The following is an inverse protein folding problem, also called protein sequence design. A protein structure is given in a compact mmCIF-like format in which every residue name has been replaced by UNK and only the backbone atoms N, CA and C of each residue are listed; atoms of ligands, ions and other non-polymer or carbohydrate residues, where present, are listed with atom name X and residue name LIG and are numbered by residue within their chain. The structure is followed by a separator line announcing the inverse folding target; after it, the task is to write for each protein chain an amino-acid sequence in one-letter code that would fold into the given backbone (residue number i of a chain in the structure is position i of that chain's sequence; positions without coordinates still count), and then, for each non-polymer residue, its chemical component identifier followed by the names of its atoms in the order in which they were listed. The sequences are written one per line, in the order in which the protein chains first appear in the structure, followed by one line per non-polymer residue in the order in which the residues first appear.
data_IF_391921873176
#
_entry.id   IF_391921873176
#
_cell.length_a   1.000
_cell.length_b   1.000
_cell.length_c   1.000
_cell.angle_alpha   90.00
_cell.angle_beta   90.00
_cell.angle_gamma   90.00
#
_symmetry.space_group_name_H-M   'P 1'
#
loop_
_entity.id
_entity.type
_entity.pdbx_description
1 polymer ?
#
# COMPACT_ATOMS: atom_id res chain seq x y z
N UNK A 1 9.43 0.88 -7.29
CA UNK A 1 8.30 -0.46 -6.72
C UNK A 1 7.24 -1.16 -7.36
N UNK A 2 6.68 -0.06 -7.48
CA UNK A 2 4.93 -0.61 -8.64
C UNK A 2 5.65 -1.66 -9.59
N UNK A 3 6.53 -1.31 -10.50
CA UNK A 3 7.03 -2.61 -11.80
C UNK A 3 7.80 -3.66 -10.94
N UNK A 4 8.06 -3.77 -9.82
CA UNK A 4 8.74 -4.93 -9.35
C UNK A 4 7.50 -5.76 -8.84
N UNK A 5 6.55 -4.69 -8.22
CA UNK A 5 5.20 -5.72 -7.56
C UNK A 5 4.73 -6.41 -8.79
N UNK A 6 4.17 -5.25 -10.03
CA UNK A 6 3.70 -6.05 -11.60
C UNK A 6 4.84 -7.28 -12.11
N UNK A 7 5.82 -7.28 -12.15
CA UNK A 7 6.51 -8.36 -12.59
C UNK A 7 5.90 -9.45 -11.30
N UNK A 8 6.15 -9.60 -10.57
CA UNK A 8 5.74 -10.42 -8.93
C UNK A 8 4.65 -11.15 -9.46
N UNK A 9 3.31 -9.75 -9.58
CA UNK A 9 2.20 -10.32 -9.87
C UNK A 9 1.90 -11.27 -10.93
N UNK A 10 2.30 -10.91 -12.33
CA UNK A 10 2.50 -11.36 -13.35
C UNK A 10 2.89 -13.05 -13.52
N UNK A 11 4.06 -12.96 -12.98
CA UNK A 11 4.70 -14.51 -12.52
C UNK A 11 3.47 -15.31 -11.60
N UNK A 12 2.91 -14.50 -10.80
CA UNK A 12 2.22 -15.75 -9.94
C UNK A 12 0.80 -16.00 -10.39
N UNK A 13 0.23 -14.78 -11.10
CA UNK A 13 -0.76 -15.13 -11.73
C UNK A 13 -0.62 -16.02 -12.92
N UNK A 14 0.60 -16.68 -13.86
CA UNK A 14 1.23 -17.14 -15.01
C UNK A 14 1.43 -18.07 -14.02
N UNK A 15 2.09 -19.08 -13.01
CA UNK A 15 2.45 -20.15 -12.67
C UNK A 15 0.86 -20.74 -11.44
N UNK A 16 0.36 -19.88 -11.14
CA UNK A 16 -1.11 -20.30 -10.89
C UNK A 16 -2.57 -19.80 -11.63
N UNK A 17 -2.99 -20.52 -12.52
CA UNK A 17 -3.66 -20.02 -13.41
C UNK A 17 -5.17 -20.00 -12.61
N UNK A 18 -5.58 -20.67 -11.54
CA UNK A 18 -6.60 -20.53 -10.93
C UNK A 18 -6.13 -19.94 -9.56
N UNK A 19 -4.86 -19.53 -9.25
CA UNK A 19 -4.95 -18.53 -8.26
C UNK A 19 -5.43 -17.15 -8.31
N UNK A 20 -5.59 -16.68 -6.98
CA UNK A 20 -6.06 -15.06 -6.81
C UNK A 20 -4.91 -14.18 -6.58
N UNK A 21 -4.36 -13.18 -7.29
CA UNK A 21 -3.58 -12.48 -6.76
C UNK A 21 -4.12 -11.09 -6.50
N UNK A 22 -3.60 -10.30 -5.21
CA UNK A 22 -4.49 -8.93 -4.83
C UNK A 22 -3.27 -7.79 -4.78
N UNK A 23 -3.46 -6.51 -4.77
CA UNK A 23 -2.65 -6.02 -4.84
C UNK A 23 -3.77 -4.86 -4.36
N UNK A 24 -3.36 -4.48 -2.58
CA UNK A 24 -3.73 -3.23 -1.98
C UNK A 24 -3.22 -2.41 -1.96
N UNK A 25 -4.26 -1.14 -1.91
CA UNK A 25 -3.40 0.47 -1.78
C UNK A 25 -4.20 0.71 -0.80
N UNK A 26 -4.01 2.40 0.04
CA UNK A 26 -4.68 2.49 0.88
C UNK A 26 -6.09 3.48 0.23
N UNK A 27 -5.81 3.79 -0.67
CA UNK A 27 -6.96 4.55 -0.75
C UNK A 27 -7.67 4.57 -2.77
N UNK A 28 -8.60 4.85 -2.86
CA UNK A 28 -9.09 4.75 -4.06
C UNK A 28 -8.60 5.47 -5.36
N UNK A 29 -7.96 6.35 -5.11
CA UNK A 29 -7.29 7.02 -6.35
C UNK A 29 -6.16 6.22 -6.68
N UNK A 30 -5.32 5.82 -5.66
CA UNK A 30 -4.14 4.70 -5.36
C UNK A 30 -4.32 3.69 -6.64
N UNK A 31 -5.44 2.61 -5.94
CA UNK A 31 -5.84 2.04 -6.57
C UNK A 31 -5.87 1.73 -8.24
N UNK A 32 -6.64 2.97 -8.62
CA UNK A 32 -7.25 3.22 -9.77
C UNK A 32 -5.77 3.53 -10.62
N UNK A 33 -4.62 4.23 -9.97
CA UNK A 33 -3.33 4.53 -10.17
C UNK A 33 -2.30 3.41 -10.47
N UNK A 34 -2.63 2.06 -9.51
CA UNK A 34 -1.71 1.18 -9.74
C UNK A 34 -2.39 0.21 -10.90
N UNK A 35 -4.38 0.04 -11.23
CA UNK A 35 -4.41 -0.69 -12.20
C UNK A 35 -3.79 -0.24 -13.70
N UNK A 36 -3.73 0.89 -13.92
CA UNK A 36 -3.02 1.91 -15.45
C UNK A 36 -1.50 1.13 -15.08
N UNK A 37 -1.00 1.56 -14.12
CA UNK A 37 0.68 1.51 -14.17
C UNK A 37 0.78 -0.05 -14.55
N UNK A 38 -0.34 -1.04 -13.74
CA UNK A 38 0.44 -2.49 -14.35
C UNK A 38 -0.15 -2.99 -15.66
N UNK A 39 -1.60 -2.82 -16.43
CA UNK A 39 -1.46 -2.62 -17.42
C UNK A 39 -0.77 -2.25 -18.63
N UNK A 40 0.11 -1.15 -17.97
CA UNK A 40 0.67 -0.72 -19.26
C UNK A 40 2.41 -0.89 -19.24
N UNK A 41 2.66 -1.79 -17.82
CA UNK A 41 3.89 -2.12 -17.66
C UNK A 41 3.81 -4.01 -18.32
N UNK A 42 2.44 -4.38 -17.70
CA UNK A 42 2.74 -6.14 -17.64
C UNK A 42 1.73 -6.62 -18.51
N UNK A 43 0.56 -5.41 -19.56
CA UNK A 43 -0.07 -6.43 -20.28
C UNK A 43 -1.16 -7.02 -20.11
N UNK A 44 -1.63 -6.87 -18.80
CA UNK A 44 -2.74 -8.07 -17.62
C UNK A 44 -3.80 -7.11 -18.52
N UNK A 45 -4.75 -8.13 -19.26
CA UNK A 45 -6.21 -7.79 -19.93
C UNK A 45 -7.07 -6.94 -19.01
N UNK A 46 -7.32 -5.83 -19.13
CA UNK A 46 -8.86 -5.08 -18.24
C UNK A 46 -9.98 -6.23 -17.86
N UNK A 47 -9.73 -7.12 -18.66
CA UNK A 47 -11.18 -8.26 -18.53
C UNK A 47 -10.98 -8.81 -17.27
N UNK A 48 -9.30 -9.38 -17.30
CA UNK A 48 -9.26 -10.26 -15.92
C UNK A 48 -8.31 -9.20 -14.96
N UNK A 49 -9.07 -8.18 -14.84
CA UNK A 49 -8.53 -7.39 -13.50
C UNK A 49 -9.88 -6.67 -13.31
N UNK A 50 -10.12 -6.84 -11.82
CA UNK A 50 -11.27 -6.21 -11.11
C UNK A 50 -10.61 -5.19 -9.67
N UNK A 51 -11.48 -4.36 -10.35
CA UNK A 51 -11.73 -3.46 -8.93
C UNK A 51 -12.56 -3.46 -7.77
N UNK A 52 -11.97 -3.42 -6.95
CA UNK A 52 -12.62 -3.75 -5.59
C UNK A 52 -12.70 -2.44 -4.76
N UNK A 53 -13.35 -1.47 -4.69
CA UNK A 53 -13.14 -0.12 -3.79
C UNK A 53 -14.51 0.57 -3.30
N UNK A 54 -15.67 -0.81 -3.45
CA UNK A 54 -16.63 -0.16 -2.67
C UNK A 54 -17.93 -0.07 -2.95
N UNK A 55 -17.76 0.50 -4.00
CA UNK A 55 -19.01 -0.02 -4.68
C UNK A 55 -20.22 -0.26 -5.10
N UNK A 56 -19.32 -1.63 -5.85
CA UNK A 56 -19.70 -2.89 -5.95
C UNK A 56 -20.43 -3.52 -4.70
N UNK A 57 -21.56 -3.73 -5.05
CA UNK A 57 -22.51 -4.79 -3.84
C UNK A 57 -21.99 -6.40 -3.14
N UNK A 58 -22.82 -6.62 -2.60
CA UNK A 58 -21.97 -7.96 -1.62
C UNK A 58 -22.09 -8.63 -2.70
N UNK A 59 -23.00 -9.09 -3.40
CA UNK A 59 -23.34 -10.27 -4.32
C UNK A 59 -22.32 -10.22 -5.64
N UNK A 60 -22.13 -8.69 -6.06
CA UNK A 60 -21.36 -8.61 -7.24
C UNK A 60 -19.61 -8.60 -6.17
N UNK A 61 -19.30 -8.56 -5.53
CA UNK A 61 -17.88 -8.78 -5.28
C UNK A 61 -18.00 -10.08 -5.15
N UNK A 62 -18.95 -11.11 -4.48
CA UNK A 62 -18.89 -12.60 -4.27
C UNK A 62 -18.50 -13.13 -5.59
N UNK A 63 -19.24 -12.76 -6.46
CA UNK A 63 -19.18 -13.17 -8.20
C UNK A 63 -17.87 -12.84 -8.54
N UNK A 64 -17.17 -11.41 -8.42
CA UNK A 64 -16.11 -11.01 -8.68
C UNK A 64 -14.73 -11.81 -8.39
N UNK A 65 -15.05 -12.46 -7.01
CA UNK A 65 -14.03 -13.36 -5.93
C UNK A 65 -13.88 -14.83 -7.01
N UNK A 66 -15.13 -15.14 -7.20
CA UNK A 66 -14.89 -16.49 -7.53
C UNK A 66 -14.44 -16.60 -9.51
N UNK A 67 -15.14 -15.63 -10.04
CA UNK A 67 -14.61 -15.64 -11.53
C UNK A 67 -13.22 -14.60 -11.69
N UNK A 68 -13.14 -13.86 -10.92
CA UNK A 68 -11.75 -13.13 -11.07
C UNK A 68 -10.54 -13.33 -10.66
N UNK A 69 -9.18 -13.16 -11.01
CA UNK A 69 -8.10 -13.66 -11.09
C UNK A 69 -7.04 -12.26 -10.31
N UNK A 70 -7.08 -11.48 -10.51
CA UNK A 70 -6.51 -10.36 -10.42
C UNK A 70 -7.22 -9.32 -10.01
N UNK A 71 -6.61 -8.85 -8.50
CA UNK A 71 -7.89 -8.07 -7.79
C UNK A 71 -6.91 -7.07 -7.49
N UNK A 72 -7.67 -5.43 -7.71
CA UNK A 72 -6.78 -4.36 -6.75
C UNK A 72 -7.99 -3.59 -6.05
N UNK A 73 -7.68 -3.37 -4.89
CA UNK A 73 -8.72 -2.90 -3.56
C UNK A 73 -7.97 -2.52 -2.41
N UNK A 74 -8.78 -1.78 -1.34
CA UNK A 74 -8.59 -1.00 -0.30
C UNK A 74 -8.67 -2.73 0.37
N UNK A 75 -8.02 -2.31 1.32
CA UNK A 75 -7.49 -3.73 3.12
C UNK A 75 -8.36 -3.45 3.07
N UNK A 76 -9.26 -2.45 3.73
CA UNK A 76 -11.08 -2.83 4.19
C UNK A 76 -11.60 -4.09 3.86
N UNK A 77 -12.00 -3.61 2.38
CA UNK A 77 -12.51 -4.59 1.27
C UNK A 77 -11.79 -5.97 1.47
N UNK A 78 -10.64 -6.16 0.97
CA UNK A 78 -9.90 -7.76 1.72
C UNK A 78 -10.62 -8.52 2.80
N UNK A 79 -10.03 -7.67 3.93
CA UNK A 79 -10.29 -8.19 5.06
C UNK A 79 -11.89 -8.08 5.35
N UNK A 80 -13.12 -7.49 5.05
CA UNK A 80 -14.10 -7.44 5.88
C UNK A 80 -14.75 -9.10 4.10
N UNK A 81 -14.27 -9.08 3.42
CA UNK A 81 -14.70 -10.08 2.52
C UNK A 81 -14.02 -11.56 2.71
N UNK A 82 -12.82 -11.39 3.24
CA UNK A 82 -11.90 -12.43 3.55
C UNK A 82 -13.01 -12.94 5.09
N UNK A 83 -13.09 -12.13 5.99
CA UNK A 83 -14.20 -12.38 7.61
C UNK A 83 -15.30 -13.12 7.16
N UNK A 84 -15.91 -12.43 5.95
CA UNK A 84 -17.42 -13.01 5.89
C UNK A 84 -17.45 -14.68 4.90
N UNK A 85 -16.13 -14.67 4.40
CA UNK A 85 -16.21 -16.10 3.77
C UNK A 85 -16.69 -15.62 2.09
N UNK A 86 -16.82 -14.35 1.91
CA UNK A 86 -16.58 -14.03 0.39
C UNK A 86 -15.96 -14.50 -0.85
N UNK A 87 -14.38 -14.02 -0.47
CA UNK A 87 -13.28 -14.57 -0.69
C UNK A 87 -12.86 -15.85 -0.93
N UNK A 88 -12.40 -16.51 -1.51
CA UNK A 88 -12.20 -17.68 -1.88
C UNK A 88 -10.08 -18.05 -0.89
N UNK A 89 -10.54 -17.68 -0.21
CA UNK A 89 -9.13 -17.21 0.86
C UNK A 89 -8.07 -18.73 0.19
N UNK A 90 -8.49 -19.83 0.09
CA UNK A 90 -7.31 -20.95 -0.17
C UNK A 90 -6.66 -20.92 -2.12
N UNK A 91 -7.85 -20.16 -2.12
CA UNK A 91 -7.15 -19.70 -4.16
C UNK A 91 -6.19 -18.50 -4.07
N UNK A 92 -5.56 -17.74 -2.89
CA UNK A 92 -4.87 -16.83 -3.12
C UNK A 92 -3.54 -17.40 -2.75
N UNK A 93 -2.46 -16.65 -3.84
CA UNK A 93 -1.39 -17.04 -4.46
C UNK A 93 -0.25 -16.34 -3.44
N UNK A 94 -0.87 -14.83 -3.82
CA UNK A 94 -0.07 -13.39 -4.09
C UNK A 94 -0.37 -12.40 -2.97
N UNK A 95 -0.23 -11.75 -2.35
CA UNK A 95 -0.68 -10.09 -2.39
C UNK A 95 0.28 -9.20 -1.62
N UNK A 96 -0.33 -8.01 -2.33
CA UNK A 96 0.93 -7.18 -2.60
C UNK A 96 0.08 -6.33 -1.41
N UNK A 97 1.44 -5.82 -0.52
CA UNK A 97 0.62 -4.41 0.03
C UNK A 97 1.35 -3.13 -0.20
N UNK A 98 0.81 -2.27 -0.30
CA UNK A 98 1.21 -0.69 -0.88
C UNK A 98 1.50 0.04 0.68
N UNK A 99 2.31 0.80 0.59
CA UNK A 99 2.62 1.79 2.16
C UNK A 99 2.45 0.49 2.91
N UNK A 100 3.41 -0.38 3.32
CA UNK A 100 3.20 -1.32 3.99
C UNK A 100 3.60 -0.81 5.48
N UNK A 101 4.15 0.13 5.75
CA UNK A 101 4.33 0.62 6.61
C UNK A 101 3.56 0.68 8.12
N UNK A 102 2.26 0.72 6.77
CA UNK A 102 0.67 0.92 8.14
C UNK A 102 0.60 -0.42 8.82
N UNK A 103 1.19 -1.74 8.82
CA UNK A 103 1.06 -2.76 8.69
C UNK A 103 1.18 -2.97 10.58
N UNK A 104 0.34 -2.56 11.36
CA UNK A 104 0.76 -2.00 12.50
C UNK A 104 -0.38 -2.10 13.35
N UNK A 105 -0.40 -2.60 14.35
CA UNK A 105 -1.62 -2.79 15.16
C UNK A 105 -2.51 -3.15 14.56
N UNK A 106 -4.16 -2.66 14.61
CA UNK A 106 -5.31 -3.14 14.14
C UNK A 106 -5.40 -2.47 12.81
N UNK A 107 -4.79 -2.17 12.38
CA UNK A 107 -4.67 -1.92 10.71
C UNK A 107 -4.93 -3.45 9.45
N UNK A 108 -5.90 -3.26 8.98
CA UNK A 108 -6.54 -3.91 7.96
C UNK A 108 -5.73 -4.50 7.25
N UNK A 109 -4.20 -3.72 7.14
CA UNK A 109 -2.83 -5.50 6.09
C UNK A 109 -2.30 -6.49 7.46
N UNK A 110 -2.47 -6.00 8.77
CA UNK A 110 -2.07 -6.91 9.82
C UNK A 110 -3.24 -8.15 9.72
N UNK A 111 -4.79 -7.78 10.35
CA UNK A 111 -5.65 -8.62 9.98
C UNK A 111 -5.89 -9.50 8.75
N UNK A 112 -5.69 -8.56 7.66
CA UNK A 112 -5.72 -9.84 7.05
C UNK A 112 -4.47 -10.94 7.11
N UNK A 113 -3.26 -10.51 7.21
CA UNK A 113 -1.83 -11.87 7.11
C UNK A 113 -2.69 -12.52 8.32
N UNK A 114 -2.91 -11.68 9.49
CA UNK A 114 -3.47 -13.09 10.81
C UNK A 114 -4.12 -13.83 10.34
N UNK A 115 -5.64 -13.85 9.72
CA UNK A 115 -6.50 -14.25 9.58
C UNK A 115 -6.08 -15.65 8.18
N UNK A 116 -5.56 -14.85 7.55
CA UNK A 116 -5.02 -15.99 6.30
C UNK A 116 -3.90 -16.66 7.12
N UNK A 117 -3.16 -16.73 8.00
CA UNK A 117 -2.17 -17.53 8.92
C UNK A 117 -3.06 -18.44 10.02
N UNK A 118 -3.72 -18.10 10.39
CA UNK A 118 -4.82 -19.01 11.04
C UNK A 118 -5.40 -20.06 10.44
N UNK A 119 -5.83 -19.47 8.83
CA UNK A 119 -6.53 -20.29 8.68
C UNK A 119 -5.69 -21.36 7.00
N UNK A 120 -4.04 -21.19 7.77
CA UNK A 120 -2.87 -22.06 7.03
C UNK A 120 -2.88 -21.49 5.71
N UNK A 121 -3.26 -20.98 5.11
CA UNK A 121 -3.24 -20.29 3.76
C UNK A 121 -1.78 -20.04 3.22
N UNK A 122 -1.35 -20.59 2.08
CA UNK A 122 -0.18 -20.53 1.84
C UNK A 122 0.26 -19.62 0.70
N UNK A 123 0.72 -18.35 0.74
CA UNK A 123 0.81 -17.01 -0.14
C UNK A 123 2.14 -16.21 -0.35
N UNK A 124 2.68 -15.82 -1.30
CA UNK A 124 3.45 -14.58 -1.66
C UNK A 124 3.14 -13.54 -0.92
N UNK A 125 3.35 -13.02 0.25
CA UNK A 125 3.39 -11.66 0.50
C UNK A 125 4.60 -10.87 0.15
N UNK A 126 4.16 -9.40 -0.39
CA UNK A 126 5.13 -8.39 -0.94
C UNK A 126 4.63 -7.31 0.09
N UNK A 127 5.99 -6.83 0.58
CA UNK A 127 5.13 -5.49 1.17
C UNK A 127 5.98 -4.04 0.57
N UNK A 128 5.70 -2.94 -0.29
CA UNK A 128 5.87 -1.77 -1.17
C UNK A 128 6.17 -0.62 0.23
N UNK A 129 7.06 0.28 0.24
CA UNK A 129 6.53 1.35 1.18
C UNK A 129 8.34 1.92 0.67
N UNK A 130 8.15 3.10 0.40
CA UNK A 130 9.29 4.15 0.14
C UNK A 130 9.78 4.59 1.27
N UNK A 131 9.06 4.23 3.01
CA UNK A 131 9.45 4.72 3.95
C UNK A 131 8.92 3.96 5.05
N UNK A 132 9.76 2.54 5.42
CA UNK A 132 9.57 1.46 6.48
C UNK A 132 8.88 2.01 7.83
N UNK A 133 10.14 3.23 7.93
CA UNK A 133 10.17 3.83 9.29
C UNK A 133 11.01 4.26 9.80
N UNK A 134 11.61 5.64 10.25
CA UNK A 134 12.55 5.36 10.88
C UNK A 134 12.90 5.32 12.37
N UNK A 135 12.00 4.50 12.74
CA UNK A 135 11.70 3.37 13.92
C UNK A 135 12.12 2.16 14.01
N UNK A 136 13.28 1.59 14.41
CA UNK A 136 13.68 0.10 14.11
C UNK A 136 12.11 -0.72 15.01
N UNK A 137 11.60 -0.29 16.19
CA UNK A 137 10.70 -1.26 16.51
C UNK A 137 9.90 -1.21 15.70
N UNK A 138 9.02 -0.05 14.94
CA UNK A 138 7.91 -0.14 14.44
C UNK A 138 8.42 -0.89 13.16
N UNK A 139 9.22 -0.98 12.47
CA UNK A 139 10.05 -1.94 11.43
C UNK A 139 10.16 -3.74 11.46
N UNK A 140 9.96 -3.95 13.01
CA UNK A 140 9.67 -5.34 13.47
C UNK A 140 8.89 -5.82 13.69
N UNK A 141 7.60 -4.60 14.11
CA UNK A 141 6.43 -5.16 13.95
C UNK A 141 5.60 -5.18 12.88
N UNK A 142 5.97 -4.68 11.66
CA UNK A 142 5.69 -4.79 10.18
C UNK A 142 5.73 -5.75 9.85
N UNK A 143 7.35 -6.43 10.09
CA UNK A 143 7.79 -7.41 9.54
C UNK A 143 7.05 -8.71 10.12
N UNK A 144 6.66 -8.91 11.46
CA UNK A 144 6.24 -9.96 12.01
C UNK A 144 4.75 -10.08 11.60
N UNK A 145 3.97 -8.49 11.61
CA UNK A 145 2.49 -8.92 10.99
C UNK A 145 2.29 -8.98 9.69
N UNK A 146 3.39 -9.00 8.91
CA UNK A 146 3.11 -9.50 7.47
C UNK A 146 3.78 -10.75 7.32
N UNK A 147 4.44 -11.37 8.09
CA UNK A 147 5.19 -12.51 8.50
C UNK A 147 6.34 -12.39 7.37
N UNK A 148 6.94 -11.54 7.25
CA UNK A 148 8.21 -11.23 6.07
C UNK A 148 9.62 -11.77 6.55
N UNK A 149 10.41 -12.60 5.90
CA UNK A 149 11.32 -13.24 5.86
C UNK A 149 12.57 -12.75 5.85
N UNK A 150 12.36 -11.45 4.88
CA UNK A 150 13.82 -10.45 3.67
C UNK A 150 13.05 -9.35 3.42
N UNK A 151 13.79 -8.55 4.26
CA UNK A 151 13.74 -6.79 3.57
C UNK A 151 14.79 -6.47 3.08
N UNK A 152 14.77 -5.72 1.35
CA UNK A 152 15.05 -5.58 0.42
C UNK A 152 14.81 -4.08 0.68
N UNK A 153 16.27 -3.20 0.75
CA UNK A 153 16.34 -1.84 1.22
C UNK A 153 17.48 -1.77 -0.43
N UNK A 154 17.05 -0.63 -1.13
CA UNK A 154 17.24 0.25 -2.03
C UNK A 154 17.28 1.99 -1.62
N UNK A 155 18.91 2.60 -2.28
CA UNK A 155 19.04 4.06 -1.89
C UNK A 155 19.75 4.62 -3.30
N UNK A 156 19.11 5.87 -3.89
CA UNK A 156 19.71 6.47 -4.89
C UNK A 156 21.18 6.23 -4.95
N UNK A 157 21.78 5.96 -3.82
CA UNK A 157 23.66 5.82 -3.95
C UNK A 157 24.03 4.36 -4.53
N UNK A 158 23.13 3.99 -3.85
CA UNK A 158 23.49 2.59 -4.15
C UNK A 158 24.01 2.29 -5.72
N UNK A 159 25.54 1.36 -6.26
CA UNK A 159 25.66 1.24 -7.63
C UNK A 159 24.82 0.91 -8.33
N UNK A 160 23.87 -0.11 -8.30
CA UNK A 160 22.80 -0.78 -9.18
C UNK A 160 21.67 0.38 -9.64
N UNK A 161 21.77 1.61 -8.57
CA UNK A 161 20.58 2.10 -8.87
C UNK A 161 20.60 3.86 -9.26
N UNK A 162 22.04 4.07 -9.22
CA UNK A 162 23.04 5.29 -9.49
C UNK A 162 23.05 6.13 -10.74
N UNK A 163 23.01 4.97 -11.56
CA UNK A 163 23.15 5.00 -13.16
C UNK A 163 21.94 5.53 -13.94
N UNK A 164 20.80 5.34 -13.29
CA UNK A 164 18.92 5.61 -13.27
C UNK A 164 18.59 6.81 -12.51
N UNK A 165 19.27 7.16 -11.71
CA UNK A 165 19.02 8.60 -11.24
C UNK A 165 19.55 9.69 -11.79
N UNK A 166 18.49 10.65 -12.25
CA UNK A 166 18.93 11.71 -13.26
C UNK A 166 18.92 13.03 -11.65
N UNK A 167 20.15 13.57 -12.13
CA UNK A 167 20.42 14.87 -11.51
C UNK A 167 19.46 15.75 -11.27
N UNK A 168 19.17 15.48 -9.57
CA UNK A 168 18.37 17.30 -10.04
C UNK A 168 19.30 18.75 -9.48
N UNK A 169 19.13 20.00 -10.02
CA UNK A 169 19.81 21.01 -9.68
C UNK A 169 18.43 21.42 -8.78
N UNK A 170 18.99 21.27 -7.55
CA UNK A 170 17.83 22.01 -6.30
C UNK A 170 18.36 23.65 -6.25
N UNK A 171 17.87 24.45 -6.35
CA UNK A 171 18.32 26.12 -6.29
C UNK A 171 17.57 26.24 -4.72
N UNK A 172 18.28 26.53 -3.36
CA UNK A 172 17.37 26.90 -2.55
C UNK A 172 17.35 28.37 -2.31
N UNK A 173 16.50 28.89 -2.84
CA UNK A 173 15.97 30.52 -2.80
C UNK A 173 15.60 30.65 -1.34
N UNK A 174 16.65 31.48 -0.44
CA UNK A 174 16.17 31.97 1.13
C UNK A 174 15.20 33.06 0.66
N UNK A 175 14.09 33.40 0.94
CA UNK A 175 13.01 34.57 1.19
C UNK A 175 13.24 34.88 2.68
N UNK A 176 13.27 36.38 2.53
CA UNK A 176 14.21 37.09 3.77
C UNK A 176 12.83 37.08 4.35
N UNK A 177 12.34 36.90 5.84
CA UNK A 177 11.42 37.34 6.11
C UNK A 177 11.33 38.88 6.74
N UNK A 178 10.52 40.17 5.68
CA UNK A 178 11.26 41.34 6.24
C UNK A 178 9.44 41.97 6.87
N UNK A 179 8.47 41.46 6.07
CA UNK A 179 7.45 41.95 6.25
C UNK A 179 5.80 41.00 6.63
N UNK A 180 6.35 39.42 7.14
CA UNK A 180 5.35 38.61 7.73
C UNK A 180 5.70 38.42 9.03
N UNK A 181 6.58 38.60 9.68
CA UNK A 181 6.77 38.48 11.04
C UNK A 181 5.68 39.19 12.01
N UNK A 182 5.77 40.20 11.77
CA UNK A 182 4.40 40.99 12.84
C UNK A 182 3.29 40.57 12.65
N UNK A 183 2.59 40.17 11.65
CA UNK A 183 1.34 39.62 11.15
C UNK A 183 1.63 37.78 12.45
N UNK A 184 2.33 37.24 11.89
CA UNK A 184 2.33 36.07 12.68
C UNK A 184 2.74 36.24 14.44
N UNK A 185 3.61 36.94 14.38
CA UNK A 185 3.81 36.81 15.76
C UNK A 185 2.69 37.93 16.44
N UNK A 186 2.07 38.57 16.06
CA UNK A 186 0.57 38.68 16.73
C UNK A 186 -0.58 37.63 16.60
N UNK A 187 -0.48 37.25 15.83
CA UNK A 187 -1.60 35.70 15.49
C UNK A 187 -0.81 34.98 16.83
N UNK A 188 0.19 34.70 17.13
CA UNK A 188 1.38 33.87 17.84
C UNK A 188 0.54 34.29 19.29
N UNK A 189 0.67 35.66 19.22
CA UNK A 189 0.40 36.00 20.83
C UNK A 189 -1.08 36.17 20.84
N UNK A 190 -1.82 36.27 20.37
CA UNK A 190 -3.18 36.08 20.37
C UNK A 190 -3.52 34.99 21.35
N UNK A 191 -3.46 33.66 19.86
CA UNK A 191 -3.59 32.36 20.04
C UNK A 191 -3.39 31.91 21.83
N UNK A 192 -1.83 32.32 22.02
CA UNK A 192 -1.67 32.27 23.27
C UNK A 192 -2.61 32.77 24.57
N UNK A 193 -2.72 34.18 24.19
CA UNK A 193 -3.77 34.73 25.63
C UNK A 193 -5.10 34.31 25.32
N UNK A 194 -5.30 33.46 24.40
CA UNK A 194 -6.94 32.32 24.40
C UNK A 194 -6.64 31.59 25.44
N UNK A 195 -5.42 30.53 24.82
CA UNK A 195 -5.15 29.31 25.71
C UNK A 195 -4.78 29.90 26.84
N UNK A 196 -4.21 30.61 27.59
CA UNK A 196 -4.45 30.77 29.07
C UNK A 196 -5.75 31.04 29.82
N UNK A 197 -6.16 31.93 28.61
CA UNK A 197 -8.09 32.52 29.47
C UNK A 197 -8.76 30.55 29.45
N UNK A 198 -8.27 29.51 28.51
CA UNK A 198 -9.04 28.51 29.06
C UNK A 198 -8.55 27.81 29.78
N UNK A 199 -7.73 27.69 29.96
CA UNK A 199 -6.70 26.86 31.62
C UNK A 199 -6.54 27.91 32.65
#
# INVERSE_FOLDING_TARGET
KTLVAAVVMANYRRWFPEGIVIFTAPTRPLVHQQIKACRDLMHIPEECTVELTGRKSVQERERAWQEGQVFFATPQIVQNDIVKGLCPKKRIVCIVFDECHRAVGKHAYAMICEHLRREKVSYRCVGLSATPGADRQRLQQVCKNLAVSKVEFRSETDPDIQQFVHARHIEKVVVGRQQQRQHVQRLAGMLEGVMRRLL
#
